data_IF_572174467552
#
_entry.id   IF_572174467552
#
_cell.length_a   1.000
_cell.length_b   1.000
_cell.length_c   1.000
_cell.angle_alpha   90.00
_cell.angle_beta   90.00
_cell.angle_gamma   90.00
#
_symmetry.space_group_name_H-M   'P 1'
#
loop_
_entity.id
_entity.type
_entity.pdbx_description
1 polymer ?
#
# COMPACT_ATOMS: atom_id res chain seq x y z
N UNK A 1 -12.15 -6.20 3.38
CA UNK A 1 -12.25 -4.74 3.50
C UNK A 1 -13.44 -4.13 4.63
N UNK A 2 -15.10 -4.67 4.30
CA UNK A 2 -15.54 -3.78 5.10
C UNK A 2 -15.10 -3.92 6.72
N UNK A 3 -14.51 -4.68 7.27
CA UNK A 3 -14.17 -4.45 9.12
C UNK A 3 -13.58 -3.63 8.94
N UNK A 4 -12.42 -3.47 7.83
CA UNK A 4 -11.47 -2.14 7.75
C UNK A 4 -11.63 -0.91 7.64
N UNK A 5 -13.24 -0.24 6.79
CA UNK A 5 -13.48 0.89 6.87
C UNK A 5 -14.44 0.78 7.72
N UNK A 6 -14.83 0.38 8.47
CA UNK A 6 -15.77 0.27 9.83
C UNK A 6 -15.16 0.75 11.42
N UNK A 7 -13.84 0.29 11.21
CA UNK A 7 -12.61 0.39 12.46
C UNK A 7 -12.58 2.67 12.31
N UNK A 8 -13.08 2.92 13.77
CA UNK A 8 -12.73 3.92 14.14
C UNK A 8 -11.71 4.50 14.50
N UNK A 9 -10.56 4.11 14.77
CA UNK A 9 -9.15 4.16 14.81
C UNK A 9 -8.20 3.09 13.98
N UNK A 10 -7.49 3.19 13.38
CA UNK A 10 -6.91 2.57 12.64
C UNK A 10 -5.42 3.55 13.01
N UNK A 11 -4.75 1.94 13.89
CA UNK A 11 -3.25 2.63 13.95
C UNK A 11 -2.03 1.72 12.86
N UNK A 12 -0.63 2.13 12.61
CA UNK A 12 0.34 1.56 11.95
C UNK A 12 -0.23 0.04 11.16
N UNK A 13 -0.10 -1.07 12.59
CA UNK A 13 -0.19 -2.10 12.95
C UNK A 13 -1.40 -2.48 12.01
N UNK A 14 -2.72 -1.88 11.78
CA UNK A 14 -3.82 -2.28 11.28
C UNK A 14 -3.56 -2.27 9.62
N UNK A 15 -2.81 -1.07 9.41
CA UNK A 15 -3.04 -1.03 7.95
C UNK A 15 -2.05 -2.11 7.92
N UNK A 16 -0.74 -2.14 8.38
CA UNK A 16 0.20 -3.51 8.14
C UNK A 16 -0.28 -4.59 8.00
N UNK A 17 -1.11 -4.81 8.95
CA UNK A 17 -1.99 -6.36 8.80
C UNK A 17 -2.75 -6.59 7.25
N UNK A 18 -3.95 -5.11 7.00
CA UNK A 18 -4.58 -5.42 6.28
C UNK A 18 -3.39 -5.42 4.86
N UNK A 19 -2.62 -4.79 4.66
CA UNK A 19 -1.92 -4.77 3.56
C UNK A 19 -0.86 -5.92 3.45
N UNK A 20 -0.32 -6.60 4.32
CA UNK A 20 0.01 -7.58 4.36
C UNK A 20 -1.13 -8.94 4.05
N UNK A 21 -2.11 -9.10 4.30
CA UNK A 21 -3.09 -9.68 4.03
C UNK A 21 -3.52 -9.59 2.47
N UNK A 22 -3.98 -8.58 2.43
CA UNK A 22 -3.99 -8.54 0.41
C UNK A 22 -2.72 -8.62 -0.63
N UNK A 23 -1.28 -8.44 0.23
CA UNK A 23 -0.57 -9.03 -0.37
C UNK A 23 -0.72 -10.56 -0.59
N UNK A 24 -0.62 -11.62 0.58
CA UNK A 24 -0.69 -12.62 1.10
C UNK A 24 -2.15 -13.29 -0.20
N UNK A 25 -2.79 -12.25 -0.02
CA UNK A 25 -4.31 -12.84 -1.11
C UNK A 25 -3.99 -12.34 -2.46
N UNK A 26 -2.50 -11.99 -2.80
CA UNK A 26 -1.75 -11.89 -4.06
C UNK A 26 -2.34 -12.80 -5.28
N UNK A 27 -2.93 -13.83 -5.34
CA UNK A 27 -3.28 -14.51 -5.99
C UNK A 27 -4.61 -14.43 -6.69
N UNK A 28 -5.29 -13.16 -6.42
CA UNK A 28 -7.02 -13.03 -6.84
C UNK A 28 -6.43 -11.94 -7.40
N UNK A 29 -7.32 -11.08 -8.36
CA UNK A 29 -7.20 -9.98 -9.61
C UNK A 29 -7.63 -8.69 -8.68
N UNK A 30 -6.71 -7.83 -9.00
CA UNK A 30 -6.88 -6.50 -8.01
C UNK A 30 -6.78 -6.47 -6.64
N UNK A 31 -5.85 -7.63 -6.57
CA UNK A 31 -5.40 -7.72 -3.97
C UNK A 31 -4.54 -6.29 -4.31
N UNK A 32 -3.41 -6.30 -5.08
CA UNK A 32 -2.23 -5.27 -5.48
C UNK A 32 -2.43 -3.82 -5.78
N UNK A 33 -3.65 -3.87 -6.54
CA UNK A 33 -3.71 -2.67 -6.73
C UNK A 33 -4.69 -2.00 -5.65
N UNK A 34 -5.53 -2.82 -5.03
CA UNK A 34 -6.82 -2.32 -3.51
C UNK A 34 -5.25 -1.97 -2.55
N UNK A 35 -3.88 -2.86 -2.20
CA UNK A 35 -3.02 -2.56 -1.35
C UNK A 35 -2.45 -1.40 -1.60
N UNK A 36 -2.05 -0.73 -3.06
CA UNK A 36 -1.30 0.32 -3.36
C UNK A 36 -1.83 1.69 -2.77
N UNK A 37 -3.24 1.35 -3.56
CA UNK A 37 -4.22 2.56 -2.91
C UNK A 37 -4.21 2.48 -1.59
N UNK A 38 -4.70 1.59 -0.96
CA UNK A 38 -4.44 2.00 0.67
C UNK A 38 -3.04 2.77 1.26
N UNK A 39 -1.89 1.58 0.20
CA UNK A 39 -0.50 2.09 0.95
C UNK A 39 -0.38 3.86 0.68
N UNK A 40 -1.06 4.42 -0.53
CA UNK A 40 -0.70 6.04 -0.98
C UNK A 40 -1.47 6.43 0.22
N UNK A 41 -2.79 6.34 0.44
CA UNK A 41 -3.73 7.06 1.35
C UNK A 41 -3.11 6.84 2.42
N UNK A 42 -2.12 5.54 3.39
CA UNK A 42 -1.25 6.05 4.44
C UNK A 42 -0.75 6.79 4.19
N UNK A 43 0.62 7.11 3.14
CA UNK A 43 1.79 7.92 2.86
C UNK A 43 0.89 9.24 3.26
N UNK A 44 -0.58 9.73 2.40
CA UNK A 44 -0.84 11.12 2.18
C UNK A 44 -1.32 11.71 4.13
N UNK A 45 -1.85 10.43 4.70
CA UNK A 45 -2.12 10.66 5.86
C UNK A 45 -0.69 10.84 7.15
N UNK A 46 0.75 11.17 6.97
CA UNK A 46 1.65 10.65 7.33
C UNK A 46 1.65 9.54 8.30
N UNK A 47 0.80 8.29 7.72
CA UNK A 47 1.67 7.05 8.54
C UNK A 47 2.65 6.73 8.03
N UNK A 48 3.16 6.22 8.79
CA UNK A 48 4.55 5.11 8.93
C UNK A 48 3.83 3.47 8.22
N UNK A 49 4.34 3.33 7.33
CA UNK A 49 4.34 1.79 6.63
C UNK A 49 5.64 1.46 6.80
N UNK A 50 5.42 0.24 7.36
CA UNK A 50 7.15 -1.02 7.15
C UNK A 50 7.56 -1.05 5.80
N UNK A 51 9.02 -1.12 5.43
CA UNK A 51 9.62 -1.29 4.12
C UNK A 51 9.28 -2.51 3.19
N UNK A 52 8.91 -3.73 4.48
CA UNK A 52 8.54 -4.97 4.18
C UNK A 52 7.23 -4.90 3.37
N UNK A 53 6.53 -4.53 3.91
CA UNK A 53 4.88 -4.14 3.66
C UNK A 53 4.18 -3.75 2.26
N UNK A 54 5.61 -2.42 2.07
CA UNK A 54 5.73 -1.63 0.54
C UNK A 54 6.53 -2.44 -0.61
N UNK A 55 7.69 -3.08 -0.32
CA UNK A 55 8.06 -3.76 -1.41
C UNK A 55 7.53 -4.58 -1.83
N UNK A 56 6.52 -5.61 -0.80
CA UNK A 56 5.12 -6.49 -1.40
C UNK A 56 4.60 -6.05 -2.24
N UNK A 57 3.83 -5.07 -2.27
CA UNK A 57 3.01 -4.13 -2.97
C UNK A 57 3.24 -3.71 -3.86
N UNK A 58 4.80 -3.42 -3.96
CA UNK A 58 5.20 -2.94 -5.25
C UNK A 58 5.81 -4.17 -6.15
N UNK A 59 6.14 -5.20 -5.18
CA UNK A 59 6.66 -6.17 -6.70
C UNK A 59 5.63 -6.97 -6.79
N UNK A 60 4.50 -7.10 -6.23
CA UNK A 60 3.04 -7.55 -6.56
C UNK A 60 3.04 -7.03 -7.79
N UNK A 61 2.25 -5.82 -7.69
CA UNK A 61 1.70 -4.48 -8.55
C UNK A 61 2.68 -5.31 -9.98
N UNK A 62 3.86 -5.22 -9.95
CA UNK A 62 4.70 -5.36 -11.30
C UNK A 62 4.73 -6.60 -12.39
N UNK A 63 4.58 -7.26 -11.04
CA UNK A 63 3.98 -9.12 -11.59
C UNK A 63 2.33 -9.23 -11.79
N UNK A 64 1.42 -8.21 -11.77
CA UNK A 64 -0.10 -8.58 -11.71
C UNK A 64 -0.76 -7.29 -12.68
N UNK A 65 -0.19 -6.59 -12.72
CA UNK A 65 -0.60 -5.25 -13.78
C UNK A 65 0.65 -4.92 -15.01
N UNK A 66 -0.25 -4.34 -15.87
CA UNK A 66 0.74 -3.93 -17.12
C UNK A 66 2.00 -2.90 -16.70
N UNK A 67 3.06 -3.58 -17.20
CA UNK A 67 4.38 -2.60 -16.22
C UNK A 67 4.12 -1.32 -16.67
N UNK A 68 3.26 -0.35 -17.29
CA UNK A 68 3.16 1.08 -17.37
C UNK A 68 2.13 1.45 -16.22
N UNK A 69 0.99 1.16 -16.13
CA UNK A 69 0.17 1.06 -14.32
C UNK A 69 0.82 0.93 -13.50
N UNK A 70 2.07 -0.25 -13.43
CA UNK A 70 2.33 -0.96 -12.27
C UNK A 70 3.99 0.44 -11.69
N UNK A 71 4.00 0.79 -12.82
CA UNK A 71 5.23 1.79 -12.71
C UNK A 71 4.70 3.10 -12.09
N UNK A 72 3.78 3.30 -12.89
CA UNK A 72 3.38 5.19 -13.17
C UNK A 72 2.49 4.72 -10.94
N UNK A 73 1.77 3.88 -10.67
CA UNK A 73 1.72 3.09 -9.05
C UNK A 73 3.04 3.38 -8.75
N UNK A 74 3.92 3.08 -8.47
CA UNK A 74 5.40 2.88 -8.21
C UNK A 74 5.70 4.18 -7.92
N UNK A 75 5.85 4.98 -8.97
CA UNK A 75 6.30 6.27 -8.61
C UNK A 75 5.28 7.17 -7.54
N UNK A 76 4.34 7.06 -8.08
CA UNK A 76 3.22 8.26 -7.07
C UNK A 76 3.88 7.68 -5.68
N UNK A 77 3.94 5.88 -5.08
CA UNK A 77 4.03 5.74 -3.65
C UNK A 77 5.74 6.05 -3.62
N UNK A 78 6.71 6.04 -4.37
CA UNK A 78 7.59 6.63 -3.90
C UNK A 78 7.92 7.98 -3.60
N UNK A 79 7.32 9.11 -4.60
CA UNK A 79 7.02 10.24 -4.24
C UNK A 79 6.37 10.49 -2.49
N UNK A 80 5.51 9.82 -2.60
CA UNK A 80 4.71 10.37 -1.58
C UNK A 80 5.38 9.38 -0.23
N UNK A 81 6.50 8.85 0.06
CA UNK A 81 7.48 8.44 0.98
C UNK A 81 8.32 9.45 1.27
N UNK A 82 9.10 9.87 -0.37
CA UNK A 82 10.05 10.84 -0.12
C UNK A 82 9.74 11.94 0.59
N UNK A 83 8.09 12.36 -0.20
CA UNK A 83 8.00 13.94 0.74
C UNK A 83 7.20 13.46 2.65
N UNK A 84 7.23 12.38 2.45
CA UNK A 84 6.92 11.71 4.38
C UNK A 84 8.34 11.96 5.27
N UNK A 85 9.36 11.71 4.76
CA UNK A 85 10.64 11.22 5.19
C UNK A 85 10.84 13.14 5.55
N UNK A 86 10.65 14.42 4.55
CA UNK A 86 10.86 15.74 5.09
C UNK A 86 10.06 16.14 6.45
N UNK A 87 9.25 15.27 6.76
CA UNK A 87 8.00 16.27 8.06
C UNK A 87 8.34 15.44 8.89
N UNK A 88 9.47 14.64 9.36
CA UNK A 88 9.98 13.88 10.94
C UNK A 88 11.00 15.01 11.16
#
# INVERSE_FOLDING_TARGET
MRLFVSMKIRDEYTYYSVVHNLCKDGRIDGSYACASKLLLSCCNKGLTITSSARRAVLSGLLMTVSYQAASKTHYKIKVAFECNQWRN
#
